data_IF_329207722448
#
_entry.id   IF_329207722448
#
_cell.length_a   1.000
_cell.length_b   1.000
_cell.length_c   1.000
_cell.angle_alpha   90.00
_cell.angle_beta   90.00
_cell.angle_gamma   90.00
#
_symmetry.space_group_name_H-M   'P 1'
#
loop_
_entity.id
_entity.type
_entity.pdbx_description
1 polymer ?
#
# COMPACT_ATOMS: atom_id res chain seq x y z
N UNK A 1 3.34 61.37 -5.19
CA UNK A 1 3.42 60.34 -3.49
C UNK A 1 2.07 59.31 -4.14
N UNK A 2 2.56 57.83 -4.16
CA UNK A 2 3.62 57.22 -4.79
C UNK A 2 3.04 56.01 -5.01
N UNK A 3 2.79 55.46 -6.12
CA UNK A 3 2.22 54.57 -7.00
C UNK A 3 3.00 53.59 -6.96
N UNK A 4 4.08 53.93 -6.83
CA UNK A 4 5.05 53.04 -7.10
C UNK A 4 5.61 51.91 -6.23
N UNK A 5 5.17 52.74 -4.90
CA UNK A 5 5.57 52.46 -3.33
C UNK A 5 4.90 51.39 -3.15
N UNK A 6 3.31 51.61 -3.22
CA UNK A 6 2.23 50.79 -2.81
C UNK A 6 2.61 49.53 -3.56
N UNK A 7 2.86 49.40 -4.87
CA UNK A 7 3.03 48.05 -5.92
C UNK A 7 3.99 47.17 -5.27
N UNK A 8 5.39 47.83 -5.02
CA UNK A 8 6.59 47.16 -4.30
C UNK A 8 6.00 46.73 -2.87
N UNK A 9 4.99 47.13 -2.02
CA UNK A 9 4.84 46.79 -1.07
C UNK A 9 4.12 45.51 -1.13
N UNK A 10 3.07 45.78 -1.82
CA UNK A 10 2.04 44.72 -2.53
C UNK A 10 2.93 43.30 -2.64
N UNK A 11 3.84 43.76 -4.17
CA UNK A 11 4.95 42.56 -4.22
C UNK A 11 5.46 41.92 -3.29
N UNK A 12 5.89 42.46 -2.67
CA UNK A 12 6.87 41.91 -0.94
C UNK A 12 6.35 40.81 -0.33
N UNK A 13 4.85 41.61 0.44
CA UNK A 13 4.36 41.08 0.83
C UNK A 13 3.27 39.65 0.17
N UNK A 14 2.80 39.75 -1.34
CA UNK A 14 2.91 38.43 -1.94
C UNK A 14 4.35 37.66 -1.64
N UNK A 15 5.35 38.05 -2.15
CA UNK A 15 6.66 37.34 -1.93
C UNK A 15 6.91 36.49 -0.50
N UNK A 16 6.45 36.86 0.32
CA UNK A 16 6.31 36.93 2.19
C UNK A 16 5.61 35.99 2.24
N UNK A 17 4.38 36.06 1.94
CA UNK A 17 3.17 34.77 1.94
C UNK A 17 3.31 33.78 1.23
N UNK A 18 3.64 33.54 -0.09
CA UNK A 18 4.13 32.59 -0.76
C UNK A 18 5.81 32.03 -0.08
N UNK A 19 6.56 32.84 0.80
CA UNK A 19 7.63 31.50 1.05
C UNK A 19 7.10 31.22 2.51
N UNK A 20 5.80 31.97 3.14
CA UNK A 20 5.71 31.34 4.22
C UNK A 20 4.46 30.16 4.44
N UNK A 21 3.98 29.89 3.24
CA UNK A 21 3.24 28.93 2.40
C UNK A 21 3.86 27.80 2.25
N UNK A 22 5.25 27.64 1.44
CA UNK A 22 6.07 27.09 0.90
C UNK A 22 6.60 26.18 2.60
N UNK A 23 7.11 27.01 3.14
CA UNK A 23 7.56 26.60 4.89
C UNK A 23 6.55 26.08 5.45
N UNK A 24 5.39 26.70 5.78
CA UNK A 24 4.85 26.32 6.91
C UNK A 24 3.71 24.98 6.04
N UNK A 25 3.53 24.58 5.16
CA UNK A 25 2.61 23.64 4.03
C UNK A 25 2.97 22.37 3.52
N UNK A 26 3.99 23.15 3.59
CA UNK A 26 5.02 22.01 2.32
C UNK A 26 6.05 21.38 2.79
N UNK A 27 7.14 22.49 3.23
CA UNK A 27 8.72 22.00 3.82
C UNK A 27 8.50 21.10 4.88
N UNK A 28 8.01 22.01 5.81
CA UNK A 28 7.74 21.69 7.63
C UNK A 28 7.40 20.18 7.35
N UNK A 29 6.22 20.41 7.06
CA UNK A 29 6.01 18.90 7.62
C UNK A 29 6.34 17.59 6.93
N UNK A 30 7.09 17.98 5.55
CA UNK A 30 7.99 16.98 5.30
C UNK A 30 9.46 16.83 6.08
N UNK A 31 9.93 17.98 6.53
CA UNK A 31 11.09 17.63 7.61
C UNK A 31 10.99 17.07 8.46
N UNK A 32 9.85 16.99 9.16
CA UNK A 32 8.95 16.68 10.21
C UNK A 32 9.37 15.34 10.33
N UNK A 33 8.34 14.59 9.08
CA UNK A 33 8.09 13.46 9.04
C UNK A 33 9.60 12.48 8.57
N UNK A 34 10.00 13.12 7.83
CA UNK A 34 11.68 12.51 7.40
C UNK A 34 12.44 12.35 8.52
N UNK A 35 12.22 13.29 10.05
CA UNK A 35 12.49 12.99 11.52
C UNK A 35 12.63 11.97 11.99
N UNK A 36 10.86 12.41 12.29
CA UNK A 36 10.39 11.42 12.98
C UNK A 36 10.33 9.60 12.54
N UNK A 37 10.44 9.81 11.03
CA UNK A 37 10.79 8.17 10.80
C UNK A 37 12.32 7.64 10.32
N UNK A 38 13.47 8.68 11.10
CA UNK A 38 14.38 8.14 10.87
C UNK A 38 14.75 6.62 11.79
N UNK A 39 15.49 5.98 10.89
CA UNK A 39 15.37 4.45 11.52
C UNK A 39 14.29 3.49 10.84
N UNK A 40 13.24 3.80 10.63
CA UNK A 40 12.50 3.01 10.18
C UNK A 40 13.07 2.06 8.85
N UNK A 41 12.74 0.81 9.21
CA UNK A 41 12.76 -0.30 7.60
C UNK A 41 12.23 0.60 6.77
N UNK A 42 12.19 0.13 5.29
CA UNK A 42 12.11 0.22 4.18
C UNK A 42 10.19 -0.62 4.17
N UNK A 43 10.04 -1.61 4.99
CA UNK A 43 8.30 -2.18 4.88
C UNK A 43 7.63 -1.15 6.00
N UNK A 44 8.35 -0.68 6.98
CA UNK A 44 7.88 -0.02 7.93
C UNK A 44 7.22 1.37 7.22
N UNK A 45 8.36 2.22 6.45
CA UNK A 45 8.33 3.70 5.86
C UNK A 45 6.98 3.12 5.07
N UNK A 46 6.96 1.98 4.15
CA UNK A 46 5.68 2.60 3.13
C UNK A 46 4.88 1.89 3.74
N UNK A 47 4.67 1.68 5.10
CA UNK A 47 3.27 1.62 5.67
C UNK A 47 3.00 2.62 6.73
N UNK A 48 3.70 3.87 6.76
CA UNK A 48 3.27 4.85 7.06
C UNK A 48 2.43 5.93 6.13
N UNK A 49 1.21 6.85 6.83
CA UNK A 49 0.23 7.20 6.57
C UNK A 49 1.17 8.83 5.61
N UNK A 50 1.94 8.71 5.13
CA UNK A 50 3.16 10.40 4.40
C UNK A 50 2.52 11.58 5.28
N UNK A 51 3.09 12.64 4.96
CA UNK A 51 3.01 13.61 5.04
C UNK A 51 1.66 14.15 4.45
N UNK A 52 0.96 15.32 4.99
CA UNK A 52 -0.58 15.72 4.92
C UNK A 52 -0.39 16.37 3.43
N UNK A 53 0.76 16.85 3.07
CA UNK A 53 1.00 17.53 1.71
C UNK A 53 0.97 16.23 0.58
N UNK A 54 1.83 15.03 0.77
CA UNK A 54 1.87 13.64 0.39
C UNK A 54 1.26 12.58 0.84
N UNK A 55 -0.18 12.55 0.87
CA UNK A 55 -0.15 11.53 1.56
C UNK A 55 -0.11 9.92 0.77
N UNK A 56 0.01 9.18 1.76
CA UNK A 56 0.45 7.59 1.08
C UNK A 56 -0.73 6.96 0.50
N UNK A 57 -1.26 7.01 -0.73
CA UNK A 57 -2.71 6.18 -1.03
C UNK A 57 -2.22 4.79 -1.30
N UNK A 58 -1.03 4.58 -0.98
CA UNK A 58 -1.16 2.23 -1.15
C UNK A 58 -0.58 2.00 0.55
N UNK A 59 -0.89 2.92 1.42
CA UNK A 59 -0.65 2.25 2.77
C UNK A 59 -1.23 1.31 2.70
N UNK A 60 -2.47 0.90 2.72
CA UNK A 60 -3.27 0.02 2.75
C UNK A 60 -2.95 -1.47 2.20
N UNK A 61 -2.24 -1.35 0.76
CA UNK A 61 -1.85 -2.14 -0.24
C UNK A 61 -0.91 -2.83 0.79
N UNK A 62 0.06 -1.72 1.23
CA UNK A 62 1.32 -1.90 1.78
C UNK A 62 1.22 -3.06 3.39
N UNK A 63 -0.19 -2.53 3.56
CA UNK A 63 -0.23 -3.57 5.16
C UNK A 63 -0.88 -4.90 4.64
N UNK A 64 -1.41 -5.25 4.39
CA UNK A 64 -1.99 -6.31 3.27
C UNK A 64 -0.74 -7.19 2.91
N UNK A 65 -0.24 -6.54 1.69
CA UNK A 65 1.34 -7.44 1.63
C UNK A 65 2.35 -7.89 2.59
N UNK A 66 2.30 -7.01 3.41
CA UNK A 66 3.41 -7.46 4.63
C UNK A 66 2.70 -8.42 5.06
N UNK A 67 1.30 -7.97 5.55
CA UNK A 67 0.49 -9.23 6.45
C UNK A 67 0.51 -10.74 5.72
N UNK A 68 0.66 -10.73 4.07
CA UNK A 68 0.68 -11.89 3.19
C UNK A 68 2.30 -12.27 3.09
N UNK A 69 3.25 -11.33 3.44
CA UNK A 69 4.63 -11.67 3.28
C UNK A 69 5.15 -12.42 4.56
N UNK A 70 4.55 -11.94 6.05
CA UNK A 70 4.44 -12.81 7.31
C UNK A 70 3.71 -13.94 7.07
N UNK A 71 2.73 -14.38 6.54
CA UNK A 71 2.07 -15.53 6.50
C UNK A 71 2.41 -16.64 5.90
N UNK A 72 3.49 -16.44 4.59
CA UNK A 72 3.68 -17.23 3.48
C UNK A 72 5.32 -17.44 3.10
N UNK A 73 5.38 -18.55 2.80
CA UNK A 73 6.72 -19.13 2.37
C UNK A 73 6.88 -17.75 1.29
N UNK A 74 8.70 -17.69 0.85
CA UNK A 74 9.22 -16.87 -0.41
C UNK A 74 8.50 -17.33 -1.63
N UNK A 75 8.25 -18.65 -1.85
CA UNK A 75 8.26 -19.61 -3.04
C UNK A 75 6.68 -19.94 -3.75
N UNK A 76 5.99 -18.96 -2.36
CA UNK A 76 4.22 -19.03 -2.45
C UNK A 76 3.56 -18.56 -4.01
N UNK A 77 2.90 -19.49 -4.16
CA UNK A 77 1.56 -19.21 -5.05
C UNK A 77 0.52 -18.06 -4.71
N UNK A 78 0.55 -17.14 -4.43
CA UNK A 78 -0.74 -16.44 -3.92
C UNK A 78 -1.60 -15.51 -5.26
N UNK A 79 -2.99 -16.42 -4.98
CA UNK A 79 -4.06 -15.65 -5.64
C UNK A 79 -4.94 -14.74 -5.09
N UNK A 80 -4.58 -13.53 -5.74
CA UNK A 80 -5.27 -12.00 -5.63
C UNK A 80 -6.66 -12.15 -5.61
N UNK A 81 -7.42 -11.46 -5.27
CA UNK A 81 -9.02 -10.74 -5.98
C UNK A 81 -8.41 -9.65 -7.05
N UNK A 82 -9.14 -9.18 -7.66
CA UNK A 82 -9.25 -7.97 -8.47
C UNK A 82 -8.56 -6.69 -8.22
N UNK A 83 -7.07 -6.87 -9.46
CA UNK A 83 -6.60 -5.26 -9.03
C UNK A 83 -7.53 -4.10 -8.87
N UNK A 84 -6.74 -2.90 -8.51
CA UNK A 84 -7.26 -1.38 -8.51
C UNK A 84 -8.37 -1.37 -7.11
N UNK A 85 -8.14 -2.07 -6.17
CA UNK A 85 -9.33 -1.75 -5.23
C UNK A 85 -8.09 -1.24 -4.02
N UNK A 86 -8.28 -0.18 -3.02
CA UNK A 86 -7.13 1.06 -2.39
C UNK A 86 -6.22 -0.21 -1.62
N UNK A 87 -6.61 -1.70 -0.93
CA UNK A 87 -5.34 -2.40 -0.94
C UNK A 87 -5.37 -3.72 -1.42
N UNK A 88 -5.04 -3.66 -3.11
CA UNK A 88 -5.13 -4.50 -4.23
C UNK A 88 -4.45 -3.59 -5.26
N UNK A 89 -3.36 -2.42 -5.04
CA UNK A 89 -2.73 -2.21 -5.82
C UNK A 89 -1.31 -2.46 -6.63
N UNK A 90 -1.29 -3.32 -7.49
CA UNK A 90 -0.03 -3.96 -7.82
C UNK A 90 1.15 -3.91 -7.82
N UNK A 91 1.33 -2.67 -7.42
CA UNK A 91 2.97 -2.05 -7.87
C UNK A 91 3.43 -2.23 -6.13
N UNK A 92 2.20 -1.80 -5.19
CA UNK A 92 2.41 -1.98 -4.05
C UNK A 92 2.84 -3.36 -3.62
N UNK A 93 1.62 -4.03 -3.87
CA UNK A 93 1.97 -6.17 -4.03
C UNK A 93 2.94 -6.62 -4.10
N UNK A 94 3.05 -5.89 -5.45
CA UNK A 94 4.96 -6.83 -6.48
C UNK A 94 6.10 -6.61 -5.64
N UNK A 95 6.11 -5.19 -5.21
CA UNK A 95 7.31 -4.67 -4.34
C UNK A 95 7.47 -5.32 -3.33
N UNK A 96 6.81 -5.44 -2.27
CA UNK A 96 6.74 -6.24 -1.00
C UNK A 96 6.76 -8.18 -1.12
N UNK A 97 5.62 -8.22 -2.11
CA UNK A 97 5.47 -9.66 -1.93
C UNK A 97 6.37 -10.57 -2.90
N UNK A 98 7.39 -10.16 -3.69
CA UNK A 98 8.46 -10.38 -3.97
C UNK A 98 9.36 -11.39 -3.72
N UNK A 99 9.97 -12.49 -3.66
CA UNK A 99 10.14 -13.75 -4.60
C UNK A 99 8.28 -14.20 -5.30
N UNK A 100 7.62 -14.35 -4.48
CA UNK A 100 5.85 -15.23 -4.62
C UNK A 100 5.69 -14.63 -6.42
N UNK A 101 4.96 -15.87 -6.83
CA UNK A 101 4.15 -16.03 -7.63
C UNK A 101 2.83 -15.13 -7.25
N UNK A 102 2.57 -14.15 -8.21
CA UNK A 102 1.37 -13.32 -7.47
C UNK A 102 0.60 -13.60 -9.12
N UNK A 103 -1.10 -14.13 -8.82
CA UNK A 103 -2.03 -14.45 -10.22
C UNK A 103 -3.29 -13.06 -9.44
N UNK A 104 -3.87 -12.41 -10.09
CA UNK A 104 -4.52 -11.68 -9.85
C UNK A 104 -6.28 -12.42 -10.67
N UNK A 105 -7.47 -12.33 -10.13
CA UNK A 105 -8.57 -12.87 -10.60
C UNK A 105 -8.98 -12.29 -11.98
N UNK A 106 -8.84 -11.20 -13.05
CA UNK A 106 -9.03 -11.27 -13.99
C UNK A 106 -7.94 -11.37 -15.18
N UNK A 107 -6.80 -11.63 -15.10
CA UNK A 107 -5.47 -11.87 -15.75
C UNK A 107 -5.57 -13.16 -16.31
N UNK A 108 -5.08 -13.59 -17.17
CA UNK A 108 -4.92 -15.04 -18.16
C UNK A 108 -4.69 -16.14 -17.39
N UNK A 109 -3.48 -15.73 -16.22
CA UNK A 109 -2.13 -16.46 -16.02
C UNK A 109 -3.42 -16.95 -14.27
N UNK A 110 -4.53 -16.47 -13.98
CA UNK A 110 -4.90 -16.63 -12.82
C UNK A 110 -6.33 -17.72 -13.12
N UNK A 111 -6.34 -17.38 -14.44
CA UNK A 111 -7.57 -18.42 -14.91
C UNK A 111 -7.00 -19.62 -15.85
N UNK A 112 -5.84 -19.55 -15.95
CA UNK A 112 -5.20 -20.47 -16.13
C UNK A 112 -4.36 -21.64 -15.16
N UNK A 113 -4.21 -20.94 -13.96
CA UNK A 113 -3.52 -21.97 -13.00
C UNK A 113 -4.42 -21.77 -11.39
N UNK A 114 -5.31 -20.91 -11.75
CA UNK A 114 -6.38 -21.32 -10.06
C UNK A 114 -6.96 -22.54 -10.23
N UNK A 115 -7.41 -22.99 -11.21
CA UNK A 115 -7.65 -24.50 -11.45
C UNK A 115 -7.04 -25.43 -10.71
N UNK A 116 -5.61 -25.04 -11.11
CA UNK A 116 -4.62 -26.19 -10.31
C UNK A 116 -4.09 -26.00 -9.20
N UNK A 117 -4.47 -24.75 -8.28
CA UNK A 117 -3.63 -24.65 -7.36
C UNK A 117 -3.58 -25.42 -6.45
N UNK A 118 -4.73 -26.30 -6.40
CA UNK A 118 -4.86 -27.82 -5.19
C UNK A 118 -3.24 -28.24 -5.53
N UNK A 119 -3.15 -29.12 -6.90
CA UNK A 119 -2.35 -29.06 -7.35
C UNK A 119 -0.93 -28.70 -6.68
N UNK A 120 -0.76 -26.85 -7.35
CA UNK A 120 0.39 -26.97 -6.78
C UNK A 120 0.90 -26.39 -5.37
N UNK A 121 2.04 -26.98 -4.83
CA UNK A 121 2.42 -26.94 -3.49
C UNK A 121 2.39 -25.43 -3.08
N UNK A 122 2.36 -25.08 -2.00
CA UNK A 122 1.98 -23.73 -1.24
C UNK A 122 1.41 -22.61 -2.13
N UNK A 123 0.37 -23.08 -2.01
CA UNK A 123 -0.99 -22.10 -2.80
C UNK A 123 -1.76 -21.36 -1.73
N UNK A 124 -1.85 -20.07 -1.76
CA UNK A 124 -2.75 -19.68 -1.11
C UNK A 124 -3.80 -18.53 -1.58
N UNK A 125 -5.12 -18.26 -1.54
CA UNK A 125 -5.52 -17.49 -1.65
C UNK A 125 -6.26 -16.27 -0.88
N UNK A 126 -5.89 -15.48 -1.46
CA UNK A 126 -6.08 -14.01 -0.85
C UNK A 126 -8.00 -13.54 -1.07
N UNK A 127 -8.62 -13.73 -0.16
CA UNK A 127 -10.42 -13.44 0.15
C UNK A 127 -10.62 -11.93 0.98
N UNK A 128 -11.71 -11.63 0.54
CA UNK A 128 -12.48 -10.24 1.46
C UNK A 128 -13.10 -10.91 2.38
N UNK A 129 -12.79 -10.42 3.73
CA UNK A 129 -14.37 -11.14 5.37
C UNK A 129 -15.33 -11.30 4.94
N UNK A 130 -16.48 -10.86 4.47
CA UNK A 130 -17.40 -11.38 3.26
C UNK A 130 -17.40 -12.53 3.05
N UNK A 131 -16.57 -13.04 1.77
CA UNK A 131 -16.30 -14.14 1.33
C UNK A 131 -15.42 -15.26 2.06
N UNK A 132 -14.92 -15.29 3.12
CA UNK A 132 -14.57 -16.02 4.12
C UNK A 132 -14.85 -17.44 4.32
N UNK A 133 -16.06 -17.74 4.34
CA UNK A 133 -17.02 -18.67 4.11
C UNK A 133 -16.61 -19.77 3.15
N UNK A 134 -15.83 -19.36 1.72
CA UNK A 134 -15.25 -20.04 1.05
C UNK A 134 -14.61 -20.82 1.07
N UNK A 135 -13.43 -20.34 2.10
CA UNK A 135 -12.09 -20.65 2.90
C UNK A 135 -12.78 -22.21 3.60
N UNK A 136 -11.72 -23.14 3.70
CA UNK A 136 -11.89 -24.72 4.25
C UNK A 136 -11.52 -23.59 5.89
N UNK A 137 -12.37 -24.18 6.95
CA UNK A 137 -11.99 -23.47 8.46
C UNK A 137 -9.79 -23.72 8.97
N UNK A 138 -9.86 -25.21 8.22
CA UNK A 138 -8.48 -25.18 8.82
C UNK A 138 -7.97 -25.19 7.55
N UNK A 139 -6.37 -23.97 7.80
CA UNK A 139 -5.83 -23.16 6.73
C UNK A 139 -6.39 -21.91 6.36
N UNK A 140 -7.46 -21.15 7.27
CA UNK A 140 -8.01 -19.59 7.19
C UNK A 140 -7.12 -19.13 8.41
N UNK A 141 -6.72 -17.90 7.89
CA UNK A 141 -5.78 -16.93 8.65
C UNK A 141 -6.23 -15.32 8.38
N UNK A 142 -6.71 -14.65 9.41
CA UNK A 142 -6.95 -13.34 9.15
C UNK A 142 -5.83 -12.18 8.86
N UNK A 143 -5.30 -11.48 7.73
CA UNK A 143 -4.38 -11.18 6.96
C UNK A 143 -4.79 -9.39 8.31
N UNK A 144 -4.38 -9.59 9.45
CA UNK A 144 -4.42 -8.11 10.08
C UNK A 144 -5.34 -7.56 9.87
N UNK A 145 -5.83 -6.00 9.94
CA UNK A 145 -7.19 -5.33 10.38
C UNK A 145 -7.17 -4.91 8.66
N UNK A 146 -6.41 -5.82 8.11
CA UNK A 146 -6.81 -5.17 6.55
C UNK A 146 -8.37 -5.51 5.70
N UNK A 147 -9.53 -6.33 6.55
CA UNK A 147 -10.37 -6.52 6.26
C UNK A 147 -10.06 -7.81 4.81
N UNK A 148 -9.10 -8.13 5.25
CA UNK A 148 -8.85 -9.56 3.98
C UNK A 148 -8.55 -11.04 5.20
N UNK A 149 -8.52 -11.84 4.48
CA UNK A 149 -8.43 -13.39 4.96
C UNK A 149 -7.50 -14.20 3.86
N UNK A 150 -6.58 -14.86 4.62
CA UNK A 150 -5.42 -15.96 3.42
C UNK A 150 -6.05 -17.27 3.73
N UNK A 151 -6.39 -18.07 3.07
CA UNK A 151 -6.74 -19.08 2.56
C UNK A 151 -5.93 -20.38 1.65
N UNK A 152 -5.09 -21.07 3.14
CA UNK A 152 -4.35 -22.46 2.07
C UNK A 152 -5.49 -23.05 1.04
N UNK A 153 -4.71 -23.05 -0.11
CA UNK A 153 -5.48 -23.81 -1.16
C UNK A 153 -5.11 -25.82 -1.49
N UNK A 154 -3.78 -25.63 -0.78
CA UNK A 154 -3.04 -27.27 -0.66
C UNK A 154 -4.13 -28.24 -0.21
N UNK A 155 -3.83 -29.67 -0.48
CA UNK A 155 -4.81 -30.13 -0.07
C UNK A 155 -4.65 -30.88 1.64
#
# INVERSE_FOLDING_TARGET
MSESGDIKGFLKAVVWLNLATLLVVFLGPRLWFMISHRGMTQSEYSRTAGTYDLPNIYRQSFELAEAIRLATPKDANIFLPEAGGPALEPSALLRTLLPRHLFFERTAEYQRFHGAAPLLSRSWRVVKADQKKSCRKKGREQLADTGYWLCRIDR
#
